data_IF_710948802237
#
_entry.id   IF_710948802237
#
_cell.length_a   1.000
_cell.length_b   1.000
_cell.length_c   1.000
_cell.angle_alpha   90.00
_cell.angle_beta   90.00
_cell.angle_gamma   90.00
#
_symmetry.space_group_name_H-M   'P 1'
#
loop_
_entity.id
_entity.type
_entity.pdbx_description
1 polymer ?
#
# COMPACT_ATOMS: atom_id res chain seq x y z
N UNK A 1 6.25 -23.66 25.27
CA UNK A 1 6.49 -22.45 24.88
C UNK A 1 6.05 -22.34 23.61
N UNK A 2 5.34 -22.21 22.81
CA UNK A 2 5.37 -21.65 21.37
C UNK A 2 6.58 -21.10 20.60
N UNK A 3 7.14 -21.68 19.70
CA UNK A 3 7.89 -21.36 18.99
C UNK A 3 7.53 -20.57 17.91
N UNK A 4 7.38 -19.18 18.02
CA UNK A 4 6.80 -17.65 16.76
C UNK A 4 7.12 -18.20 15.77
N UNK A 5 6.58 -18.68 14.54
CA UNK A 5 7.06 -19.16 13.66
C UNK A 5 7.27 -17.75 13.11
N UNK A 6 8.35 -17.12 12.63
CA UNK A 6 8.69 -16.02 11.45
C UNK A 6 8.32 -16.48 10.57
N UNK A 7 7.25 -16.23 9.86
CA UNK A 7 7.05 -16.41 8.39
C UNK A 7 7.73 -15.61 7.44
N UNK A 8 8.63 -15.47 7.32
CA UNK A 8 9.62 -14.85 6.29
C UNK A 8 9.48 -15.05 4.59
N UNK A 9 8.68 -15.84 4.47
CA UNK A 9 7.63 -16.19 3.08
C UNK A 9 6.37 -16.08 2.63
N UNK A 10 5.67 -15.32 3.18
CA UNK A 10 4.17 -15.91 3.22
C UNK A 10 3.89 -14.83 1.85
N UNK A 11 4.92 -13.91 1.60
CA UNK A 11 4.48 -13.14 0.11
C UNK A 11 4.00 -13.96 -1.01
N UNK A 12 4.54 -15.04 -1.55
CA UNK A 12 4.44 -15.83 -2.78
C UNK A 12 3.37 -16.63 -2.46
N UNK A 13 3.35 -17.55 -1.52
CA UNK A 13 2.09 -18.56 -1.07
C UNK A 13 0.74 -17.09 -0.98
N UNK A 14 0.35 -16.26 -0.53
CA UNK A 14 -1.10 -15.46 -0.26
C UNK A 14 -1.25 -14.89 -1.85
N UNK A 15 0.03 -14.67 -2.51
CA UNK A 15 -0.63 -13.56 -3.33
C UNK A 15 -1.08 -14.62 -4.75
N UNK A 16 -0.63 -16.29 -4.73
CA UNK A 16 -1.47 -17.25 -6.06
C UNK A 16 -0.99 -16.57 -7.39
N UNK A 17 0.12 -16.28 -7.71
CA UNK A 17 0.56 -15.07 -9.13
C UNK A 17 -0.26 -14.53 -9.74
N UNK A 18 -0.96 -13.80 -8.42
CA UNK A 18 -1.66 -12.82 -8.62
C UNK A 18 -0.64 -11.16 -8.52
N UNK A 19 -1.36 -10.01 -9.07
CA UNK A 19 -0.77 -8.84 -8.02
C UNK A 19 -0.69 -8.33 -6.83
N UNK A 20 0.08 -8.56 -5.77
CA UNK A 20 -0.60 -8.22 -4.67
C UNK A 20 -0.43 -6.75 -4.38
N UNK A 21 -1.57 -6.51 -3.95
CA UNK A 21 -1.75 -5.26 -3.34
C UNK A 21 -2.30 -4.95 -2.05
N UNK A 22 -1.04 -3.53 -1.17
CA UNK A 22 -1.14 -3.85 0.12
C UNK A 22 -2.21 -2.99 0.97
N UNK A 23 -2.77 -3.30 1.55
CA UNK A 23 -3.97 -2.39 1.82
C UNK A 23 -3.09 -1.52 3.42
N UNK A 24 -3.43 -0.44 3.74
CA UNK A 24 -3.12 -0.06 5.24
C UNK A 24 -4.33 -1.07 6.05
N UNK A 25 -5.09 -0.71 6.18
CA UNK A 25 -6.35 -0.93 7.00
C UNK A 25 -7.33 -2.45 6.51
N UNK A 26 -7.37 -2.58 7.53
CA UNK A 26 -8.18 -3.99 7.34
C UNK A 26 -9.56 -3.68 6.26
N UNK A 27 -9.86 -5.09 5.72
CA UNK A 27 -11.15 -4.75 5.07
C UNK A 27 -12.32 -4.61 5.63
N UNK A 28 -12.45 -3.26 5.21
CA UNK A 28 -14.44 -2.39 5.62
C UNK A 28 -13.50 -1.09 6.10
N UNK A 29 -12.08 -0.91 6.66
CA UNK A 29 -11.71 -0.05 7.13
C UNK A 29 -10.79 0.60 6.26
N UNK A 30 -10.72 1.75 6.65
CA UNK A 30 -10.03 2.93 5.69
C UNK A 30 -9.34 3.69 6.61
N UNK A 31 -8.14 4.92 6.35
CA UNK A 31 -7.32 5.81 7.45
C UNK A 31 -8.18 6.81 7.32
N UNK A 32 -7.89 6.96 8.97
CA UNK A 32 -8.80 8.45 9.44
C UNK A 32 -8.38 9.67 8.90
N UNK A 33 -9.19 10.94 8.79
CA UNK A 33 -8.76 12.29 8.37
C UNK A 33 -7.94 12.58 9.52
N UNK A 34 -7.50 11.99 10.47
CA UNK A 34 -6.66 12.73 11.22
C UNK A 34 -5.39 11.98 11.21
N UNK A 35 -4.76 11.24 10.03
CA UNK A 35 -3.77 10.78 9.87
C UNK A 35 -2.47 11.38 9.73
N UNK A 36 -2.65 12.82 10.04
CA UNK A 36 -1.41 13.90 10.23
C UNK A 36 -1.03 13.93 11.66
N UNK A 37 -1.72 13.19 12.57
CA UNK A 37 -1.42 12.82 13.98
C UNK A 37 -1.11 11.31 14.28
N UNK A 38 -2.21 10.78 13.90
CA UNK A 38 -2.12 9.60 13.88
C UNK A 38 -2.78 8.73 13.24
N UNK A 39 -2.08 7.17 12.21
CA UNK A 39 -2.67 6.57 11.42
C UNK A 39 -3.51 5.54 12.04
N UNK A 40 -4.54 5.84 12.37
CA UNK A 40 -5.61 4.79 12.57
C UNK A 40 -6.30 4.43 11.61
N UNK A 41 -6.82 3.31 11.54
CA UNK A 41 -8.39 3.15 10.88
C UNK A 41 -9.77 2.81 11.46
N UNK A 42 -10.64 3.37 10.34
CA UNK A 42 -11.97 3.78 10.89
C UNK A 42 -12.69 2.60 9.80
N UNK A 43 -14.17 2.30 10.39
CA UNK A 43 -14.74 1.43 9.48
C UNK A 43 -16.11 2.52 8.93
N UNK A 44 -16.33 2.24 7.58
CA UNK A 44 -17.53 2.91 6.67
C UNK A 44 -17.69 2.11 5.88
N UNK A 45 -18.42 1.92 5.96
CA UNK A 45 -19.75 1.10 5.11
C UNK A 45 -19.95 1.52 3.46
N UNK A 46 -19.24 2.63 3.27
CA UNK A 46 -19.57 3.50 2.29
C UNK A 46 -18.40 3.19 1.30
N UNK A 47 -17.26 3.44 2.06
CA UNK A 47 -16.08 3.35 1.12
C UNK A 47 -15.93 1.62 0.33
N UNK A 48 -15.30 0.98 -0.68
CA UNK A 48 -15.31 0.00 -1.59
C UNK A 48 -13.77 0.47 -1.83
N UNK A 49 -12.87 0.20 -1.42
CA UNK A 49 -11.50 0.14 -2.11
C UNK A 49 -11.09 -0.62 -3.15
N UNK A 50 -10.91 -0.07 -4.17
CA UNK A 50 -10.01 -0.38 -5.20
C UNK A 50 -9.04 0.14 -5.52
N UNK A 51 -7.70 -0.63 -5.78
CA UNK A 51 -6.10 0.63 -6.36
C UNK A 51 -5.96 0.35 -7.66
N UNK A 52 -5.85 1.73 -7.82
CA UNK A 52 -5.51 1.75 -9.45
C UNK A 52 -4.19 1.21 -9.80
N UNK A 53 -3.97 1.04 -11.25
CA UNK A 53 -2.69 0.19 -11.19
C UNK A 53 -2.56 1.07 -12.72
N UNK A 54 -1.00 1.21 -12.80
CA UNK A 54 -0.15 1.82 -13.46
C UNK A 54 0.21 0.77 -14.62
N UNK A 55 0.36 0.39 -15.95
CA UNK A 55 0.72 -0.26 -16.72
C UNK A 55 1.48 0.38 -17.67
N UNK A 56 2.91 0.51 -17.92
CA UNK A 56 4.14 1.13 -18.55
C UNK A 56 3.55 0.99 -20.11
N UNK A 57 3.47 2.04 -20.70
CA UNK A 57 3.05 2.43 -22.31
C UNK A 57 1.73 2.27 -22.64
N UNK A 58 0.64 2.23 -21.30
CA UNK A 58 -0.85 2.35 -21.33
C UNK A 58 -1.00 3.53 -20.38
N UNK A 59 -2.33 4.33 -20.46
CA UNK A 59 -2.93 5.12 -19.54
C UNK A 59 -3.27 4.43 -18.44
N UNK A 60 -3.60 4.90 -17.24
CA UNK A 60 -3.67 4.09 -15.85
C UNK A 60 -5.40 3.44 -16.39
N UNK A 61 -4.26 1.70 -15.71
CA UNK A 61 -5.79 0.97 -15.72
C UNK A 61 -6.21 0.58 -14.38
N UNK A 62 -7.80 0.73 -14.45
CA UNK A 62 -7.84 -0.08 -13.03
C UNK A 62 -8.22 -1.55 -13.28
N UNK A 63 -7.23 -1.81 -12.42
CA UNK A 63 -7.44 -3.79 -12.77
C UNK A 63 -8.81 -4.07 -11.97
N UNK A 64 -9.09 -5.14 -13.30
CA UNK A 64 -10.31 -6.14 -12.28
C UNK A 64 -10.07 -6.30 -10.70
N UNK A 65 -10.43 -6.45 -10.06
CA UNK A 65 -10.25 -7.10 -8.92
C UNK A 65 -9.98 -8.75 -8.54
N UNK A 66 -10.69 -8.97 -9.54
CA UNK A 66 -10.01 -10.22 -9.83
C UNK A 66 -8.69 -10.72 -10.14
N UNK A 67 -7.71 -9.70 -10.89
CA UNK A 67 -6.90 -9.92 -10.93
C UNK A 67 -5.74 -9.45 -9.92
N UNK A 68 -6.42 -9.27 -8.94
CA UNK A 68 -5.35 -8.82 -7.96
C UNK A 68 -5.96 -9.26 -6.31
N UNK A 69 -4.52 -9.44 -5.71
CA UNK A 69 -4.78 -10.26 -4.19
C UNK A 69 -4.82 -8.87 -3.62
N UNK A 70 -5.93 -8.13 -2.86
CA UNK A 70 -5.06 -7.33 -1.33
C UNK A 70 -5.22 -7.97 -0.41
N UNK A 71 -3.85 -7.82 0.11
CA UNK A 71 -3.21 -8.18 1.56
C UNK A 71 -3.04 -7.18 2.60
N UNK A 72 -3.90 -7.46 3.48
CA UNK A 72 -3.74 -6.34 4.88
C UNK A 72 -3.14 -7.14 6.50
N UNK A 73 -2.77 -6.04 7.33
CA UNK A 73 -2.50 -7.44 8.52
C UNK A 73 -1.02 -7.23 8.64
N UNK A 74 -0.20 -7.14 7.63
CA UNK A 74 0.85 -7.52 7.58
C UNK A 74 1.80 -6.21 8.27
N UNK A 75 2.54 -6.26 8.88
CA UNK A 75 3.76 -5.20 9.24
C UNK A 75 4.50 -4.62 9.02
N UNK A 76 4.51 -3.17 8.24
CA UNK A 76 5.33 -2.20 7.18
C UNK A 76 6.72 -2.54 8.34
N UNK A 77 7.86 -2.71 6.73
CA UNK A 77 9.07 -2.52 7.57
C UNK A 77 9.60 -1.12 7.68
N UNK A 78 9.43 -0.46 8.56
CA UNK A 78 9.28 1.12 8.94
C UNK A 78 10.56 1.16 9.77
N UNK A 79 11.46 1.69 9.98
CA UNK A 79 12.68 1.89 11.46
C UNK A 79 12.53 3.48 11.43
N UNK A 80 11.44 4.11 10.99
CA UNK A 80 10.82 5.56 11.12
C UNK A 80 9.63 5.45 11.22
N UNK A 81 9.11 7.42 10.23
CA UNK A 81 7.91 7.61 10.91
C UNK A 81 6.83 7.02 9.33
N UNK A 82 5.55 7.04 9.61
CA UNK A 82 4.82 6.70 8.67
C UNK A 82 4.64 8.38 8.25
N UNK A 83 4.93 8.16 6.34
CA UNK A 83 4.50 9.05 5.45
C UNK A 83 3.29 9.15 4.62
N UNK A 84 2.58 9.63 4.51
CA UNK A 84 1.34 9.68 3.52
C UNK A 84 2.10 10.39 2.13
N UNK A 85 1.97 9.91 0.93
CA UNK A 85 2.16 10.31 -0.31
C UNK A 85 1.05 11.35 -0.87
N UNK A 86 1.33 12.96 -0.40
CA UNK A 86 0.05 13.84 -0.86
C UNK A 86 0.32 14.14 -2.49
N UNK A 87 0.98 13.24 -3.18
CA UNK A 87 1.24 13.12 -4.44
C UNK A 87 0.90 12.41 -5.31
N UNK A 88 0.67 12.34 -6.55
CA UNK A 88 0.77 11.32 -7.52
C UNK A 88 1.64 9.99 -7.37
N UNK A 89 0.92 8.92 -6.85
CA UNK A 89 1.76 7.78 -7.61
C UNK A 89 1.66 6.76 -8.21
N UNK A 90 2.07 5.63 -8.22
CA UNK A 90 1.58 4.58 -9.68
C UNK A 90 2.00 3.64 -9.02
N UNK A 91 1.36 2.35 -8.91
CA UNK A 91 1.17 1.03 -8.76
C UNK A 91 1.90 0.19 -9.62
N UNK A 92 3.00 -0.16 -9.46
CA UNK A 92 3.58 -1.13 -10.88
C UNK A 92 3.04 -2.27 -11.30
N UNK A 93 3.60 -2.66 -12.15
CA UNK A 93 2.85 -4.45 -12.61
C UNK A 93 3.43 -5.56 -11.54
N UNK A 94 4.76 -4.91 -11.01
CA UNK A 94 6.17 -5.88 -10.36
C UNK A 94 5.60 -5.94 -8.60
N UNK A 95 4.18 -4.61 -8.66
CA UNK A 95 4.80 -4.46 -6.82
C UNK A 95 4.92 -3.76 -6.63
N UNK A 96 6.06 -2.81 -6.99
CA UNK A 96 6.28 -1.72 -6.89
C UNK A 96 5.52 -0.71 -6.70
N UNK A 97 5.72 0.65 -5.50
CA UNK A 97 4.94 2.07 -6.15
C UNK A 97 5.79 2.90 -5.98
N UNK A 98 5.27 3.40 -7.57
CA UNK A 98 6.38 4.58 -7.96
C UNK A 98 6.01 6.03 -7.29
N UNK A 99 6.64 6.64 -6.64
CA UNK A 99 6.17 8.37 -5.84
C UNK A 99 6.89 8.96 -7.01
N UNK A 100 5.88 9.46 -7.97
CA UNK A 100 5.82 9.96 -9.46
C UNK A 100 6.85 11.49 -9.21
N UNK A 101 6.36 12.30 -8.06
CA UNK A 101 7.00 13.61 -8.08
C UNK A 101 8.48 14.16 -7.25
N UNK A 102 8.88 12.80 -6.40
CA UNK A 102 9.95 12.24 -5.82
C UNK A 102 11.03 11.91 -6.82
N UNK A 103 10.26 10.73 -7.58
CA UNK A 103 10.85 10.06 -8.85
C UNK A 103 11.61 8.58 -7.69
N UNK A 104 11.37 8.43 -7.41
CA UNK A 104 11.77 6.94 -6.79
C UNK A 104 10.62 5.81 -6.24
N UNK A 105 11.12 4.39 -6.08
CA UNK A 105 10.38 3.77 -6.36
C UNK A 105 10.39 2.61 -4.52
N UNK A 106 9.31 2.63 -4.01
CA UNK A 106 9.52 1.64 -2.70
C UNK A 106 8.66 0.01 -3.16
N UNK A 107 9.29 -0.93 -2.35
CA UNK A 107 8.56 -2.35 -1.99
C UNK A 107 7.42 -2.81 -1.93
N UNK A 108 6.63 -3.69 -1.87
CA UNK A 108 5.42 -4.10 -1.42
C UNK A 108 5.65 -4.13 0.18
N UNK A 109 7.09 -4.13 0.48
CA UNK A 109 7.43 -4.19 2.41
C UNK A 109 7.09 -2.69 2.87
N UNK A 110 7.51 -2.09 2.17
CA UNK A 110 7.41 -0.76 2.80
C UNK A 110 6.69 0.44 2.52
N UNK A 111 5.34 -0.31 1.59
CA UNK A 111 4.39 0.92 1.86
C UNK A 111 2.90 0.08 2.07
N UNK A 112 1.83 0.60 1.33
CA UNK A 112 0.55 -0.14 1.75
C UNK A 112 -0.32 1.35 1.17
N UNK A 113 -1.92 1.22 0.79
CA UNK A 113 -1.97 1.61 -0.29
C UNK A 113 -3.58 2.03 0.48
N UNK A 114 -4.39 2.86 1.18
CA UNK A 114 -5.69 2.95 1.24
C UNK A 114 -5.93 4.45 0.70
N UNK A 115 -7.63 4.38 1.00
CA UNK A 115 -8.19 5.73 1.24
C UNK A 115 -8.21 6.25 2.66
N UNK A 116 -7.92 7.97 2.40
CA UNK A 116 -7.92 8.77 3.69
C UNK A 116 -9.72 9.73 3.42
N UNK A 117 -10.03 9.27 4.80
CA UNK A 117 -11.39 9.52 5.19
C UNK A 117 -11.56 11.04 4.61
N UNK A 118 -12.40 11.47 3.74
CA UNK A 118 -12.48 12.74 3.14
C UNK A 118 -12.08 12.83 1.87
N UNK A 119 -11.28 11.74 1.11
CA UNK A 119 -10.30 12.12 -0.29
C UNK A 119 -11.25 11.04 -1.32
N UNK A 120 -11.67 11.03 -1.81
CA UNK A 120 -11.91 10.01 -3.59
C UNK A 120 -10.99 9.20 -4.02
N UNK A 121 -9.72 9.89 -3.59
CA UNK A 121 -8.59 8.96 -4.26
C UNK A 121 -7.92 8.23 -3.03
N UNK A 122 -7.05 7.01 -3.38
CA UNK A 122 -6.27 6.47 -2.59
C UNK A 122 -4.81 7.13 -2.63
N UNK A 123 -4.51 6.87 -1.26
CA UNK A 123 -3.56 7.24 -0.84
C UNK A 123 -2.16 6.35 -0.75
N UNK A 124 -0.71 6.60 -1.27
CA UNK A 124 0.08 5.67 -1.14
C UNK A 124 0.87 6.14 0.85
N UNK A 125 1.09 5.03 1.95
CA UNK A 125 1.51 5.10 2.88
C UNK A 125 2.97 4.65 2.70
N UNK A 126 4.04 5.43 2.89
CA UNK A 126 5.38 4.71 3.21
C UNK A 126 6.03 4.80 3.90
N UNK A 127 7.13 3.91 4.71
CA UNK A 127 8.51 3.99 5.71
C UNK A 127 9.02 5.10 5.18
N UNK A 128 8.93 6.11 5.55
CA UNK A 128 10.20 7.03 5.31
C UNK A 128 11.40 6.87 6.35
N UNK A 129 12.88 6.98 5.93
CA UNK A 129 13.78 6.62 6.35
C UNK A 129 14.73 7.53 5.26
N UNK A 130 15.13 8.25 6.68
CA UNK A 130 16.20 9.88 6.10
C UNK A 130 17.60 8.95 5.41
N UNK A 131 17.71 7.92 6.19
CA UNK A 131 18.93 6.91 5.86
C UNK A 131 19.07 6.19 4.53
N UNK A 132 18.08 5.69 4.38
CA UNK A 132 18.09 5.22 2.95
C UNK A 132 17.73 6.16 2.28
N UNK A 133 18.18 5.85 0.92
CA UNK A 133 18.28 6.72 -0.20
C UNK A 133 16.65 5.68 -1.01
N UNK A 134 15.39 5.98 -1.63
CA UNK A 134 15.18 4.84 -2.12
C UNK A 134 15.44 5.04 -3.45
N UNK A 135 15.91 3.87 -3.76
CA UNK A 135 16.19 4.29 -5.64
C UNK A 135 15.12 3.85 -6.81
N UNK A 136 15.61 3.91 -7.64
CA UNK A 136 14.84 3.71 -8.83
C UNK A 136 14.98 2.68 -9.73
#
# INVERSE_FOLDING_TARGET
GEVGVFCTNVKHEVCDGLLCVRKCCPKGEHISKNYKETVECVISDTIRWTPTVYLKGREDVDLDPTQLQVVYGLPLRCSFDLHVIEDSFRLLQNGRMLAQYHNWAETDERYCLDNIEGYEKDHGIYCYDPEEKPEI
#
